data_IF_496665337759
#
_entry.id   IF_496665337759
#
_cell.length_a   1.000
_cell.length_b   1.000
_cell.length_c   1.000
_cell.angle_alpha   90.00
_cell.angle_beta   90.00
_cell.angle_gamma   90.00
#
_symmetry.space_group_name_H-M   'P 1'
#
loop_
_entity.id
_entity.type
_entity.pdbx_description
1 polymer ?
#
# COMPACT_ATOMS: atom_id res chain seq x y z
N UNK A 1 25.34 16.23 0.68
CA UNK A 1 25.22 16.51 -0.78
C UNK A 1 23.64 16.45 -1.20
N UNK A 2 22.51 17.56 -1.40
CA UNK A 2 21.33 17.43 -1.21
C UNK A 2 20.75 16.85 -2.63
N UNK A 3 21.26 16.53 -3.80
CA UNK A 3 20.80 15.76 -4.88
C UNK A 3 22.07 15.08 -5.43
N UNK A 4 22.10 13.90 -5.18
CA UNK A 4 23.16 13.12 -5.74
C UNK A 4 22.72 12.67 -7.66
N UNK A 5 23.83 12.79 -8.53
CA UNK A 5 23.55 12.94 -9.80
C UNK A 5 22.42 13.58 -10.82
N UNK A 6 21.84 15.26 -9.70
CA UNK A 6 21.20 15.55 -9.94
C UNK A 6 19.70 14.90 -10.34
N UNK A 7 19.78 13.85 -9.63
CA UNK A 7 18.33 12.74 -9.83
C UNK A 7 16.72 13.29 -9.55
N UNK A 8 16.62 13.99 -8.57
CA UNK A 8 15.57 14.50 -8.49
C UNK A 8 15.45 16.36 -9.48
N UNK A 9 16.35 17.05 -9.83
CA UNK A 9 16.07 18.12 -10.68
C UNK A 9 15.93 16.92 -11.95
N UNK A 10 16.48 16.00 -12.58
CA UNK A 10 16.00 15.92 -13.88
C UNK A 10 14.79 15.17 -13.45
N UNK A 11 14.61 14.40 -12.20
CA UNK A 11 12.80 13.54 -12.21
C UNK A 11 11.84 14.90 -12.60
N UNK A 12 11.93 15.95 -11.80
CA UNK A 12 11.40 17.02 -11.69
C UNK A 12 11.22 17.35 -13.36
N UNK A 13 11.81 17.98 -14.15
CA UNK A 13 11.88 18.22 -15.61
C UNK A 13 11.34 17.21 -16.59
N UNK A 14 11.37 16.23 -16.42
CA UNK A 14 11.08 14.81 -17.02
C UNK A 14 9.56 14.94 -16.75
N UNK A 15 8.66 14.99 -15.36
CA UNK A 15 7.60 14.95 -15.06
C UNK A 15 6.85 16.59 -15.87
N UNK A 16 7.53 17.45 -15.61
CA UNK A 16 7.09 18.68 -16.27
C UNK A 16 6.95 18.34 -17.56
N UNK A 17 7.89 18.03 -18.63
CA UNK A 17 7.73 17.77 -19.79
C UNK A 17 6.70 16.93 -19.81
N UNK A 18 6.83 16.02 -19.72
CA UNK A 18 5.31 15.01 -19.54
C UNK A 18 4.09 16.22 -19.48
N UNK A 19 3.48 16.75 -18.47
CA UNK A 19 2.42 17.26 -18.35
C UNK A 19 2.52 18.47 -19.24
N UNK A 20 3.37 18.88 -19.98
CA UNK A 20 3.16 19.54 -21.34
C UNK A 20 3.36 18.77 -22.44
N UNK A 21 3.41 17.70 -22.29
CA UNK A 21 3.01 16.55 -24.16
C UNK A 21 2.10 16.13 -23.81
N UNK A 22 1.35 16.00 -22.65
CA UNK A 22 0.04 15.36 -22.33
C UNK A 22 0.41 13.64 -22.24
N UNK A 23 1.63 13.76 -21.67
CA UNK A 23 1.85 12.04 -21.51
C UNK A 23 1.24 11.46 -20.20
N UNK A 24 1.84 10.09 -19.78
CA UNK A 24 1.21 9.48 -18.63
C UNK A 24 2.63 8.95 -18.39
N UNK A 25 3.36 8.91 -16.74
CA UNK A 25 4.28 8.43 -16.55
C UNK A 25 3.98 6.73 -15.12
N UNK A 26 4.47 6.12 -15.84
CA UNK A 26 5.20 4.69 -14.97
C UNK A 26 6.26 5.34 -14.53
N UNK A 27 6.25 5.49 -12.75
CA UNK A 27 7.76 5.36 -12.29
C UNK A 27 8.51 4.18 -11.81
N UNK A 28 9.54 3.97 -12.00
CA UNK A 28 9.81 2.68 -11.60
C UNK A 28 11.57 2.74 -10.55
N UNK A 29 11.62 1.87 -9.69
CA UNK A 29 12.91 2.05 -9.04
C UNK A 29 13.55 0.58 -8.02
N UNK A 30 14.23 0.55 -7.53
CA UNK A 30 14.76 -0.81 -6.59
C UNK A 30 14.40 -0.50 -5.18
N UNK A 31 14.82 0.85 -4.42
CA UNK A 31 14.51 0.53 -3.27
C UNK A 31 13.23 1.84 -3.05
N UNK A 32 12.59 1.58 -1.88
CA UNK A 32 11.24 1.98 -1.69
C UNK A 32 11.54 3.26 -0.81
N UNK A 33 10.79 4.57 -1.03
CA UNK A 33 10.91 5.64 0.20
C UNK A 33 9.71 5.20 1.04
N UNK A 34 10.13 5.57 2.52
CA UNK A 34 9.01 5.14 3.27
C UNK A 34 9.44 3.83 4.36
N UNK A 35 8.75 3.22 4.96
CA UNK A 35 9.36 2.45 6.28
C UNK A 35 8.48 1.31 5.33
N UNK A 36 9.59 0.04 5.83
CA UNK A 36 9.64 -1.36 5.34
C UNK A 36 8.15 -2.29 6.75
N UNK A 37 7.08 -2.69 6.51
CA UNK A 37 5.93 -2.92 6.83
C UNK A 37 6.38 -4.31 7.97
N UNK A 38 7.40 -4.65 7.76
CA UNK A 38 8.03 -6.07 8.59
C UNK A 38 9.09 -5.80 9.63
N UNK A 39 8.83 -4.36 10.00
CA UNK A 39 10.08 -4.04 11.28
C UNK A 39 9.72 -2.01 11.38
N UNK A 40 8.74 -1.92 12.31
CA UNK A 40 8.46 -0.65 12.51
C UNK A 40 9.05 0.66 12.58
N UNK A 41 10.64 0.56 12.12
CA UNK A 41 11.50 1.66 12.52
C UNK A 41 12.39 1.88 11.38
N UNK A 42 11.85 0.89 10.16
CA UNK A 42 12.94 0.91 9.05
C UNK A 42 12.59 1.52 7.98
N UNK A 43 13.72 2.63 7.81
CA UNK A 43 13.40 3.56 6.22
C UNK A 43 14.38 3.10 5.64
N UNK A 44 14.47 3.28 4.35
CA UNK A 44 16.28 2.99 3.66
C UNK A 44 16.50 4.38 3.21
N UNK A 45 15.90 5.53 2.55
CA UNK A 45 15.74 6.81 2.11
C UNK A 45 16.30 7.35 3.53
N UNK A 46 17.38 8.03 3.51
CA UNK A 46 18.02 9.03 4.23
C UNK A 46 16.70 10.05 4.06
N UNK A 47 16.08 10.40 5.03
CA UNK A 47 14.70 11.24 5.84
C UNK A 47 14.68 12.80 4.76
N UNK A 48 16.01 13.53 4.28
CA UNK A 48 15.71 14.71 3.39
C UNK A 48 16.01 14.00 1.87
N UNK A 49 16.24 12.84 1.72
CA UNK A 49 15.43 11.86 0.20
C UNK A 49 14.02 11.73 -0.01
N UNK A 50 13.40 11.46 1.60
CA UNK A 50 12.53 10.73 1.39
C UNK A 50 11.25 11.62 1.21
N UNK A 51 11.40 12.76 1.82
CA UNK A 51 11.09 14.14 2.06
C UNK A 51 10.62 14.91 0.50
N UNK A 52 11.87 14.19 -0.27
CA UNK A 52 12.14 15.16 -1.76
C UNK A 52 11.46 14.46 -2.69
N UNK A 53 11.45 12.97 -2.92
CA UNK A 53 10.47 12.09 -3.34
C UNK A 53 8.76 12.45 -2.84
N UNK A 54 8.34 12.85 -1.69
CA UNK A 54 7.29 13.25 -1.61
C UNK A 54 6.78 14.23 -1.97
N UNK A 55 7.46 15.38 -2.09
CA UNK A 55 7.81 16.33 -2.99
C UNK A 55 7.16 16.86 -4.30
N UNK A 56 7.83 15.81 -4.91
CA UNK A 56 8.05 15.25 -6.64
C UNK A 56 6.71 14.88 -6.60
N UNK A 57 6.28 13.67 -6.10
CA UNK A 57 4.99 12.82 -6.21
C UNK A 57 4.27 13.77 -6.30
N UNK A 58 3.56 14.38 -4.98
CA UNK A 58 2.70 15.44 -4.53
C UNK A 58 2.93 16.46 -5.61
N UNK A 59 3.87 17.06 -6.28
CA UNK A 59 3.73 18.22 -7.34
C UNK A 59 3.10 17.61 -8.65
N UNK A 60 3.81 16.26 -9.09
CA UNK A 60 3.49 15.88 -10.27
C UNK A 60 2.71 14.42 -10.35
N UNK A 61 1.53 14.70 -9.36
CA UNK A 61 1.13 12.91 -9.35
C UNK A 61 -0.63 12.99 -10.55
N UNK A 62 -0.78 13.96 -11.16
CA UNK A 62 -1.59 14.18 -12.08
C UNK A 62 -0.84 13.24 -13.11
N UNK A 63 0.44 13.63 -13.32
CA UNK A 63 0.74 12.64 -14.84
C UNK A 63 1.61 11.69 -14.15
N UNK A 64 1.93 11.37 -12.94
CA UNK A 64 2.00 9.20 -12.69
C UNK A 64 1.04 8.76 -12.65
N UNK A 65 0.98 8.05 -13.59
CA UNK A 65 -0.08 6.82 -13.70
C UNK A 65 0.21 5.59 -12.69
N UNK A 66 1.33 5.40 -12.02
CA UNK A 66 1.48 4.50 -11.45
C UNK A 66 2.75 3.96 -10.88
N UNK A 67 3.12 3.40 -9.58
CA UNK A 67 4.57 3.17 -9.40
C UNK A 67 5.39 2.06 -9.12
N UNK A 68 6.31 1.48 -9.11
CA UNK A 68 6.40 -0.07 -8.82
C UNK A 68 7.87 0.08 -8.64
N UNK A 69 7.90 -0.52 -7.35
CA UNK A 69 9.11 -0.84 -6.66
C UNK A 69 9.36 -2.40 -6.15
N UNK A 70 10.66 -2.51 -5.40
CA UNK A 70 11.05 -3.59 -5.00
C UNK A 70 11.56 -3.88 -3.76
N UNK A 71 13.23 -3.99 -3.70
CA UNK A 71 13.83 -4.58 -2.51
C UNK A 71 13.66 -5.20 -1.20
N UNK A 72 12.10 -4.77 -1.03
CA UNK A 72 11.50 -5.82 0.54
C UNK A 72 11.50 -7.06 0.14
N UNK A 73 11.49 -7.53 -0.84
CA UNK A 73 11.07 -8.96 -1.66
C UNK A 73 9.57 -9.47 -1.07
N UNK A 74 8.56 -8.64 -0.17
CA UNK A 74 7.74 -8.90 0.15
C UNK A 74 6.28 -7.93 -0.71
N UNK A 75 5.11 -8.68 -0.45
CA UNK A 75 3.92 -8.08 -1.21
C UNK A 75 3.47 -6.60 -0.33
N UNK A 76 3.49 -5.87 -1.06
CA UNK A 76 3.09 -4.52 -0.30
C UNK A 76 2.97 -3.41 -1.36
N UNK A 77 2.13 -2.27 -0.58
CA UNK A 77 1.70 -0.73 -1.29
C UNK A 77 2.01 0.06 -0.50
N UNK A 78 2.27 1.51 -1.37
CA UNK A 78 2.27 2.73 -0.22
C UNK A 78 1.28 3.86 -0.57
N UNK A 79 0.16 4.28 -0.23
CA UNK A 79 0.10 4.94 -0.68
C UNK A 79 0.28 6.66 -0.14
N UNK A 80 -0.20 7.53 -1.27
CA UNK A 80 0.44 8.82 -1.30
C UNK A 80 -1.13 9.88 -1.03
N UNK A 81 -0.41 10.73 -0.17
CA UNK A 81 -1.38 12.15 -0.27
C UNK A 81 -1.41 13.45 -0.40
N UNK A 82 -1.96 13.71 -0.86
CA UNK A 82 -2.50 15.41 -1.09
C UNK A 82 -2.40 16.42 0.61
N UNK A 83 -2.18 17.35 0.50
CA UNK A 83 -2.09 18.47 2.18
C UNK A 83 -4.07 18.05 2.65
N UNK A 84 -4.59 17.92 1.39
CA UNK A 84 -6.26 17.74 1.72
C UNK A 84 -6.44 16.24 1.97
N UNK A 85 -5.60 15.19 2.03
CA UNK A 85 -5.74 13.91 2.23
C UNK A 85 -6.52 13.48 1.27
N UNK A 86 -6.21 13.39 0.29
CA UNK A 86 -7.16 12.93 -1.19
C UNK A 86 -5.91 11.82 -1.67
N UNK A 87 -6.26 10.85 -1.90
CA UNK A 87 -5.42 9.78 -2.64
C UNK A 87 -5.26 10.16 -4.02
N UNK A 88 -3.45 10.48 -3.97
CA UNK A 88 -3.17 11.12 -5.27
C UNK A 88 -2.58 10.02 -5.86
N UNK A 89 -1.95 8.89 -5.23
CA UNK A 89 -0.52 8.29 -6.04
C UNK A 89 -0.99 6.65 -4.83
N UNK A 90 -0.17 5.66 -5.86
CA UNK A 90 -0.32 4.27 -5.43
C UNK A 90 1.18 4.02 -5.40
N UNK A 91 2.32 3.05 -4.85
CA UNK A 91 3.16 2.74 -5.29
C UNK A 91 3.01 1.00 -5.15
N UNK A 92 3.15 -0.16 -6.04
CA UNK A 92 3.30 -1.42 -5.78
C UNK A 92 4.52 -1.53 -5.31
N UNK A 93 4.97 -2.65 -4.29
CA UNK A 93 6.23 -3.33 -3.99
C UNK A 93 5.90 -4.67 -4.54
N UNK A 94 6.54 -4.87 -5.10
CA UNK A 94 6.78 -6.35 -6.27
C UNK A 94 7.56 -7.14 -4.73
N UNK A 95 6.76 -8.91 -4.80
CA UNK A 95 7.75 -9.47 -3.93
C UNK A 95 8.80 -9.91 -4.76
N UNK A 96 10.04 -10.56 -4.32
CA UNK A 96 11.16 -11.41 -5.02
C UNK A 96 10.96 -12.34 -5.24
N UNK A 97 11.71 -13.02 -6.40
CA UNK A 97 11.92 -14.35 -7.15
C UNK A 97 12.85 -14.94 -5.84
N UNK A 98 13.73 -14.30 -5.12
CA UNK A 98 14.63 -15.04 -4.11
C UNK A 98 13.65 -15.47 -2.81
N UNK A 99 13.72 -16.87 -2.69
CA UNK A 99 13.19 -17.17 -1.17
C UNK A 99 14.00 -16.87 0.20
N UNK A 100 15.16 -15.78 0.38
CA UNK A 100 15.97 -15.83 1.14
C UNK A 100 15.52 -15.18 2.12
N UNK A 101 15.91 -15.92 3.50
CA UNK A 101 15.08 -15.25 4.54
C UNK A 101 16.04 -14.43 5.05
N UNK A 102 15.50 -12.84 5.45
CA UNK A 102 16.08 -11.87 5.97
C UNK A 102 17.23 -11.80 7.02
N UNK A 103 18.28 -11.44 7.23
CA UNK A 103 19.02 -11.13 8.21
C UNK A 103 18.61 -9.67 9.08
N UNK A 104 17.91 -9.18 8.07
CA UNK A 104 17.59 -7.87 9.05
C UNK A 104 17.16 -8.21 10.51
N UNK A 105 17.88 -7.47 11.68
CA UNK A 105 17.66 -7.69 13.02
C UNK A 105 16.25 -7.42 13.39
N UNK A 106 15.89 -8.19 14.02
CA UNK A 106 14.57 -8.07 14.40
C UNK A 106 12.97 -8.43 13.87
N UNK A 107 13.63 -8.90 12.36
CA UNK A 107 12.86 -9.65 11.76
C UNK A 107 12.42 -11.09 11.95
N UNK A 108 11.22 -11.32 11.96
CA UNK A 108 11.14 -12.70 12.34
C UNK A 108 10.16 -13.54 11.43
N UNK A 109 10.76 -14.47 10.76
CA UNK A 109 10.39 -15.03 9.61
C UNK A 109 10.36 -14.11 8.22
N UNK A 110 11.26 -13.54 8.30
CA UNK A 110 11.44 -12.66 7.26
C UNK A 110 11.51 -13.21 5.96
N UNK A 111 11.29 -14.52 5.02
CA UNK A 111 11.13 -15.58 4.14
C UNK A 111 9.94 -15.00 3.70
N UNK A 112 9.93 -15.36 1.97
CA UNK A 112 8.69 -15.61 0.88
C UNK A 112 8.57 -16.99 0.35
N UNK A 113 7.44 -16.69 -0.20
CA UNK A 113 7.69 -17.95 -1.61
C UNK A 113 8.58 -16.74 -2.99
N UNK A 114 9.23 -17.54 -3.55
CA UNK A 114 9.02 -16.85 -5.21
C UNK A 114 8.12 -16.63 -5.57
N UNK A 115 8.08 -14.88 -5.98
CA UNK A 115 6.91 -14.18 -6.48
C UNK A 115 7.23 -13.55 -7.86
N UNK A 116 6.02 -13.43 -9.09
CA UNK A 116 6.33 -12.62 -9.62
C UNK A 116 4.77 -11.98 -10.33
N UNK A 117 4.86 -11.19 -11.12
CA UNK A 117 3.64 -9.83 -10.95
C UNK A 117 3.23 -9.43 -12.40
N UNK A 118 2.08 -9.29 -12.73
CA UNK A 118 1.67 -9.15 -13.89
C UNK A 118 0.82 -8.07 -14.37
N UNK A 119 1.09 -7.21 -14.40
CA UNK A 119 -0.18 -5.50 -14.43
C UNK A 119 -0.84 -5.74 -15.90
N UNK A 120 -2.18 -5.37 -15.32
CA UNK A 120 -3.11 -4.96 -16.72
C UNK A 120 -3.58 -3.52 -16.80
N UNK A 121 -3.50 -2.99 -17.86
CA UNK A 121 -3.68 -1.28 -18.03
C UNK A 121 -4.37 -0.67 -19.14
N UNK A 122 -4.94 0.11 -19.07
CA UNK A 122 -5.34 0.66 -19.96
C UNK A 122 -4.27 1.29 -20.79
N UNK A 123 -4.15 0.96 -22.31
CA UNK A 123 -3.15 1.35 -22.95
C UNK A 123 -3.08 3.07 -23.43
N UNK A 124 -4.37 3.47 -23.32
CA UNK A 124 -4.51 5.02 -23.99
C UNK A 124 -3.91 6.13 -22.43
N UNK A 125 -4.47 5.84 -21.17
CA UNK A 125 -4.63 6.60 -20.15
C UNK A 125 -3.39 5.84 -19.41
N UNK A 126 -2.45 4.92 -19.31
CA UNK A 126 -1.77 4.03 -18.21
C UNK A 126 -2.34 3.96 -16.83
N UNK A 127 -3.66 3.61 -16.92
CA UNK A 127 -4.10 3.73 -15.54
C UNK A 127 -4.63 2.45 -15.52
N UNK A 128 -3.81 1.60 -14.59
CA UNK A 128 -4.04 0.08 -13.83
C UNK A 128 -5.19 -0.41 -13.70
N UNK A 129 -5.68 -1.26 -14.50
CA UNK A 129 -6.90 -2.00 -14.00
C UNK A 129 -6.92 -3.17 -13.34
N UNK A 130 -5.63 -3.91 -13.38
CA UNK A 130 -5.38 -5.49 -12.52
C UNK A 130 -4.32 -5.74 -11.68
N UNK A 131 -4.26 -6.77 -11.23
CA UNK A 131 -2.39 -6.92 -10.81
C UNK A 131 -2.65 -8.36 -10.38
N UNK A 132 -1.65 -9.48 -10.74
CA UNK A 132 -1.88 -10.68 -11.03
C UNK A 132 -0.61 -10.95 -10.15
N UNK A 133 -0.44 -11.34 -9.13
CA UNK A 133 1.17 -12.40 -8.15
C UNK A 133 0.76 -13.88 -8.83
N UNK A 134 1.71 -13.75 -9.03
CA UNK A 134 2.23 -15.81 -9.29
C UNK A 134 2.88 -15.83 -8.34
N UNK A 135 2.81 -17.25 -7.94
CA UNK A 135 3.91 -17.33 -7.07
C UNK A 135 4.42 -18.98 -6.98
N UNK A 136 5.33 -19.35 -6.72
CA UNK A 136 5.75 -21.13 -6.93
C UNK A 136 6.16 -21.33 -5.37
N UNK A 137 5.11 -22.64 -4.92
CA UNK A 137 5.55 -22.94 -3.28
C UNK A 137 6.35 -23.79 -3.23
N UNK A 138 7.94 -23.33 -2.29
CA UNK A 138 9.28 -24.03 -2.57
C UNK A 138 9.12 -25.21 -2.14
N UNK A 139 8.50 -25.28 -0.68
CA UNK A 139 8.57 -26.55 -0.19
C UNK A 139 8.04 -27.82 -1.16
N UNK A 140 6.58 -27.17 -1.67
CA UNK A 140 6.29 -28.68 -2.74
C UNK A 140 6.66 -28.39 -4.02
N UNK A 141 7.46 -27.37 -4.44
CA UNK A 141 8.45 -27.88 -5.61
C UNK A 141 9.69 -28.42 -5.24
N UNK A 142 10.01 -28.44 -4.13
CA UNK A 142 11.22 -28.91 -3.75
C UNK A 142 11.03 -31.30 -3.23
N UNK A 143 10.26 -30.61 -2.40
CA UNK A 143 9.20 -32.13 -2.89
C UNK A 143 8.95 -32.72 -3.76
N UNK A 144 8.57 -32.31 -5.05
CA UNK A 144 8.01 -32.92 -5.76
C UNK A 144 9.61 -33.51 -7.19
N UNK A 145 10.00 -32.26 -7.01
CA UNK A 145 11.42 -32.02 -7.89
C UNK A 145 11.10 -31.39 -9.06
N UNK A 146 9.73 -30.65 -9.07
CA UNK A 146 9.45 -29.71 -10.46
C UNK A 146 8.56 -28.62 -9.93
N UNK A 147 9.04 -27.52 -10.58
CA UNK A 147 8.97 -26.16 -10.04
C UNK A 147 7.44 -25.86 -10.74
N UNK A 148 6.08 -25.35 -10.11
CA UNK A 148 5.19 -25.69 -11.01
C UNK A 148 4.70 -23.87 -10.34
N UNK A 149 4.24 -22.68 -11.31
CA UNK A 149 3.99 -21.69 -10.87
C UNK A 149 2.74 -21.41 -10.93
N UNK A 150 1.87 -20.94 -10.03
CA UNK A 150 0.35 -20.60 -9.54
C UNK A 150 -0.03 -19.21 -9.57
N UNK A 151 -0.99 -18.81 -10.14
CA UNK A 151 -1.59 -17.62 -9.34
C UNK A 151 -2.23 -17.63 -8.38
N UNK A 152 -1.51 -16.41 -7.30
CA UNK A 152 -1.42 -16.63 -5.80
C UNK A 152 -3.23 -15.71 -5.59
N UNK A 153 -3.24 -14.77 -6.34
CA UNK A 153 -4.54 -14.06 -6.47
C UNK A 153 -4.29 -12.40 -7.98
N UNK A 154 -5.67 -12.16 -7.76
CA UNK A 154 -5.90 -10.83 -8.73
C UNK A 154 -6.53 -10.14 -7.53
N UNK A 155 -5.89 -8.62 -8.14
CA UNK A 155 -5.92 -7.78 -6.83
C UNK A 155 -7.87 -7.68 -6.64
N UNK A 156 -8.00 -7.15 -8.17
CA UNK A 156 -9.54 -7.01 -8.41
C UNK A 156 -10.36 -7.83 -7.55
N UNK A 157 -10.26 -9.20 -7.67
CA UNK A 157 -10.96 -10.41 -6.92
C UNK A 157 -10.94 -10.35 -5.86
N UNK A 158 -9.47 -9.83 -5.07
CA UNK A 158 -9.21 -10.60 -3.73
C UNK A 158 -9.61 -9.36 -2.47
N UNK A 159 -9.33 -8.20 -3.25
CA UNK A 159 -10.10 -7.07 -2.22
C UNK A 159 -11.36 -6.31 -2.77
N UNK A 160 -12.14 -7.03 -3.51
CA UNK A 160 -13.46 -6.60 -3.98
C UNK A 160 -13.14 -4.78 -4.56
N UNK A 161 -12.22 -4.43 -5.42
CA UNK A 161 -11.85 -3.32 -5.77
C UNK A 161 -12.77 -3.49 -7.42
N UNK A 162 -12.99 -2.18 -8.09
CA UNK A 162 -12.90 -2.60 -9.10
C UNK A 162 -11.87 -2.36 -10.76
N UNK A 163 -10.80 -1.48 -10.02
CA UNK A 163 -9.63 -1.54 -11.32
C UNK A 163 -8.00 -1.54 -9.48
N UNK A 164 -6.61 -1.02 -9.81
CA UNK A 164 -5.57 -0.78 -9.06
C UNK A 164 -5.36 0.65 -9.06
N UNK A 165 -6.38 1.27 -9.19
CA UNK A 165 -6.16 2.80 -8.94
C UNK A 165 -6.16 3.04 -7.59
N UNK A 166 -5.24 4.30 -7.30
CA UNK A 166 -4.82 5.34 -5.58
C UNK A 166 -6.44 5.02 -5.12
N UNK A 167 -7.78 5.37 -5.72
CA UNK A 167 -8.94 5.81 -4.86
C UNK A 167 -8.90 3.83 -4.71
N UNK A 168 -9.15 2.88 -5.23
CA UNK A 168 -9.64 1.60 -4.90
C UNK A 168 -8.25 0.94 -3.76
N UNK A 169 -6.89 1.06 -4.11
CA UNK A 169 -6.13 0.97 -2.96
C UNK A 169 -6.56 1.77 -1.62
N UNK A 170 -6.87 3.06 -2.01
CA UNK A 170 -7.07 3.45 0.00
C UNK A 170 -8.57 2.81 0.02
N UNK A 171 -9.23 2.41 -0.87
CA UNK A 171 -10.30 1.29 -0.09
C UNK A 171 -9.38 0.11 0.33
N UNK A 172 -9.03 -0.72 -0.50
CA UNK A 172 -7.96 -1.56 -0.08
C UNK A 172 -7.41 -1.68 1.97
N UNK A 173 -6.66 0.05 1.60
CA UNK A 173 -6.03 0.02 2.85
C UNK A 173 -6.99 0.26 4.22
N UNK A 174 -8.27 0.83 3.88
CA UNK A 174 -9.20 1.14 4.93
C UNK A 174 -9.81 0.13 5.23
N UNK A 175 -10.01 -1.14 4.56
CA UNK A 175 -10.22 -2.79 4.62
C UNK A 175 -9.44 -3.26 5.34
N UNK A 176 -8.23 -3.39 5.30
CA UNK A 176 -6.88 -3.50 6.07
C UNK A 176 -6.95 -3.49 7.43
N UNK A 177 -7.21 -1.66 7.90
CA UNK A 177 -6.84 -1.16 8.68
C UNK A 177 -8.23 -1.92 9.64
N UNK A 178 -9.54 -2.01 9.11
CA UNK A 178 -10.61 -1.80 10.36
C UNK A 178 -11.46 -3.78 10.15
N UNK A 179 -10.84 -4.34 9.22
CA UNK A 179 -11.16 -5.94 9.05
C UNK A 179 -10.27 -7.04 9.50
N UNK A 180 -10.31 -7.37 10.61
CA UNK A 180 -9.65 -8.81 10.42
C UNK A 180 -9.34 -9.69 9.35
N UNK A 181 -10.08 -10.21 8.41
CA UNK A 181 -10.07 -10.62 7.79
C UNK A 181 -9.14 -10.79 6.29
N UNK A 182 -9.43 -8.90 6.11
CA UNK A 182 -8.70 -8.54 5.10
C UNK A 182 -7.73 -8.38 5.28
N UNK A 183 -7.18 -8.05 6.36
CA UNK A 183 -5.81 -7.60 7.34
C UNK A 183 -5.30 -9.10 7.12
N UNK A 184 -5.62 -10.09 7.24
CA UNK A 184 -5.24 -11.72 7.25
C UNK A 184 -4.80 -12.14 5.80
N UNK A 185 -5.81 -11.53 5.25
CA UNK A 185 -5.56 -11.87 3.58
C UNK A 185 -4.36 -11.31 2.86
N UNK A 186 -4.22 -9.74 3.19
CA UNK A 186 -3.24 -9.40 2.71
C UNK A 186 -1.89 -9.81 3.06
N UNK A 187 -1.61 -9.94 4.47
CA UNK A 187 -0.90 -10.48 5.73
C UNK A 187 -0.10 -11.79 5.04
N UNK A 188 -0.89 -12.53 4.59
CA UNK A 188 -0.91 -14.13 3.88
C UNK A 188 -0.06 -13.78 2.74
N UNK A 189 -0.39 -12.67 1.78
CA UNK A 189 -0.25 -12.23 0.42
C UNK A 189 1.63 -11.40 0.55
N UNK A 190 1.88 -10.86 1.82
CA UNK A 190 2.35 -10.31 1.91
C UNK A 190 4.29 -11.16 1.95
N UNK A 191 3.74 -11.91 2.21
CA UNK A 191 4.97 -12.91 2.15
C UNK A 191 5.13 -14.21 1.12
N UNK A 192 4.14 -14.16 0.01
CA UNK A 192 3.65 -14.46 -0.68
C UNK A 192 3.34 -16.29 -0.11
N UNK A 193 1.88 -16.02 0.60
CA UNK A 193 1.67 -17.27 1.30
C UNK A 193 2.59 -18.22 1.76
N UNK A 194 3.72 -17.65 2.25
CA UNK A 194 4.61 -18.60 3.17
C UNK A 194 4.29 -18.36 4.45
N UNK A 195 3.80 -17.50 5.23
CA UNK A 195 3.80 -17.32 6.41
C UNK A 195 1.85 -17.16 6.51
N UNK A 196 1.44 -18.20 7.27
CA UNK A 196 -0.02 -18.22 7.78
C UNK A 196 -0.40 -17.80 9.07
N UNK A 197 0.53 -17.51 10.19
CA UNK A 197 0.31 -17.18 10.79
C UNK A 197 -0.46 -15.73 11.14
N UNK A 198 -1.44 -15.62 12.30
CA UNK A 198 -2.36 -14.47 12.53
C UNK A 198 -1.51 -12.82 12.83
N UNK A 199 -1.83 -12.37 11.89
CA UNK A 199 -0.98 -10.88 12.35
C UNK A 199 -1.99 -10.20 13.66
N UNK A 200 -1.72 -9.81 14.31
CA UNK A 200 -1.96 -9.50 15.83
C UNK A 200 -1.87 -7.87 15.22
N UNK A 201 -2.11 -7.04 16.80
CA UNK A 201 -2.17 -5.60 17.19
C UNK A 201 -1.04 -5.13 16.47
N UNK A 202 -0.23 -5.12 16.69
CA UNK A 202 1.57 -4.97 16.57
C UNK A 202 1.81 -4.53 15.37
N UNK A 203 1.18 -6.39 14.87
CA UNK A 203 1.55 -6.76 13.24
C UNK A 203 0.40 -5.14 12.17
N UNK A 204 -0.81 -5.29 12.52
CA UNK A 204 -1.70 -4.49 12.09
C UNK A 204 -0.99 -3.03 12.26
N UNK A 205 -0.50 -2.64 13.28
CA UNK A 205 -0.10 -1.47 12.81
C UNK A 205 1.25 -1.04 12.18
N UNK A 206 2.36 -2.16 12.42
CA UNK A 206 3.17 -2.29 11.64
C UNK A 206 3.33 -1.79 10.39
N UNK A 207 2.04 -2.70 9.61
CA UNK A 207 1.46 -2.83 8.35
C UNK A 207 0.57 -1.72 8.16
N UNK A 208 -0.27 -1.37 8.87
CA UNK A 208 -1.05 -0.08 8.20
C UNK A 208 -0.60 1.35 8.10
N UNK A 209 0.29 1.51 9.33
CA UNK A 209 1.41 2.33 8.98
C UNK A 209 2.05 2.84 8.21
N UNK A 210 2.80 1.70 7.39
CA UNK A 210 3.95 1.52 6.30
C UNK A 210 2.57 1.37 5.42
N UNK A 211 1.80 1.02 4.73
CA UNK A 211 1.23 1.37 3.72
C UNK A 211 0.25 2.75 3.72
N UNK A 212 0.32 3.53 5.05
CA UNK A 212 -0.82 4.71 4.87
C UNK A 212 0.69 5.80 4.77
N UNK A 213 1.15 5.83 5.36
CA UNK A 213 2.67 6.76 6.02
C UNK A 213 4.07 6.83 5.10
N UNK A 214 4.37 7.33 4.32
CA UNK A 214 5.58 7.42 3.97
C UNK A 214 6.50 8.52 4.53
N UNK A 215 5.77 9.51 5.06
CA UNK A 215 6.88 10.47 5.59
C UNK A 215 6.76 10.33 6.92
N UNK A 216 8.10 10.33 7.74
CA UNK A 216 8.46 10.18 8.54
C UNK A 216 7.48 10.34 10.03
N UNK A 217 7.46 12.00 10.36
CA UNK A 217 6.38 11.74 11.80
C UNK A 217 5.06 11.73 11.49
N UNK A 218 4.21 11.37 10.42
CA UNK A 218 3.16 10.85 10.00
C UNK A 218 2.88 9.13 10.97
N UNK A 219 3.72 8.41 10.12
CA UNK A 219 4.16 7.33 10.56
C UNK A 219 4.36 7.08 12.01
N UNK A 220 5.46 7.60 12.44
CA UNK A 220 5.90 7.75 14.15
C UNK A 220 4.40 8.27 14.90
N UNK A 221 3.63 9.10 14.47
CA UNK A 221 2.64 9.11 14.83
C UNK A 221 1.28 8.32 14.67
N UNK A 222 1.06 7.36 13.69
CA UNK A 222 0.53 6.49 13.19
C UNK A 222 0.87 5.13 14.20
N UNK A 223 2.02 4.71 14.48
CA UNK A 223 2.90 4.00 15.32
C UNK A 223 2.01 3.89 17.01
N UNK A 224 1.54 5.14 17.51
CA UNK A 224 1.91 5.61 18.87
C UNK A 224 -0.03 5.68 18.94
N UNK A 225 -0.82 6.04 17.99
CA UNK A 225 -1.71 5.85 17.80
C UNK A 225 -2.49 4.35 18.31
N UNK A 226 -3.72 4.64 19.28
CA UNK A 226 -4.33 2.98 19.00
C UNK A 226 -4.74 2.91 17.61
N UNK A 227 -4.62 1.72 17.33
CA UNK A 227 -4.41 1.15 15.87
C UNK A 227 -5.84 0.88 15.43
N UNK A 228 -6.00 1.64 14.30
CA UNK A 228 -7.04 2.28 13.53
C UNK A 228 -8.18 2.49 14.02
N UNK A 229 -8.09 4.18 13.82
CA UNK A 229 -9.38 4.76 13.64
C UNK A 229 -8.98 5.17 12.00
N UNK A 230 -10.27 5.07 11.86
CA UNK A 230 -10.39 5.83 10.16
C UNK A 230 -10.30 7.49 10.34
N UNK A 231 -9.52 7.98 9.08
CA UNK A 231 -9.28 9.60 9.20
C UNK A 231 -10.93 10.21 9.60
N UNK A 232 -10.72 11.38 9.50
CA UNK A 232 -12.03 12.43 9.47
C UNK A 232 -13.09 12.23 8.60
N UNK A 233 -13.64 11.36 8.74
CA UNK A 233 -14.78 11.21 8.18
C UNK A 233 -16.26 12.13 8.41
N UNK A 234 -16.12 13.20 7.54
CA UNK A 234 -17.36 14.44 7.57
C UNK A 234 -18.43 13.74 8.39
N UNK A 235 -19.05 14.29 9.23
CA UNK A 235 -19.62 13.53 10.92
C UNK A 235 -21.60 14.14 10.14
N UNK A 236 -22.13 13.71 9.46
CA UNK A 236 -23.30 14.05 9.55
C UNK A 236 -23.75 14.28 10.85
N UNK A 237 -24.69 15.32 11.28
CA UNK A 237 -25.00 15.37 13.16
C UNK A 237 -26.13 14.51 12.80
N UNK A 238 -26.05 13.74 13.88
CA UNK A 238 -27.40 12.81 14.23
C UNK A 238 -27.99 13.71 15.14
N UNK A 239 -29.62 14.11 14.77
CA UNK A 239 -30.62 13.96 15.22
C UNK A 239 -31.37 13.33 15.98
N UNK A 240 -30.85 13.89 17.44
CA UNK A 240 -31.84 12.50 18.39
C UNK A 240 -33.41 13.08 18.66
N UNK A 241 -34.27 12.78 17.44
CA UNK A 241 -35.27 12.73 18.10
C UNK A 241 -36.27 12.22 19.23
N UNK A 242 -36.58 13.40 20.07
CA UNK A 242 -36.77 13.17 21.40
C UNK A 242 -38.71 12.99 21.38
N UNK A 243 -38.77 11.45 21.97
CA UNK A 243 -40.32 10.95 21.77
C UNK A 243 -40.71 11.30 23.35
N UNK A 244 -41.91 12.52 23.01
CA UNK A 244 -42.68 13.27 23.91
C UNK A 244 -44.27 12.04 23.94
N UNK A 245 -44.32 11.42 24.89
CA UNK A 245 -45.48 10.57 25.22
C UNK A 245 -46.55 11.94 25.66
N UNK A 246 -47.86 11.77 24.85
CA UNK A 246 -48.99 12.54 25.76
C UNK A 246 -50.00 11.31 25.12
N UNK A 247 -50.20 11.27 26.60
CA UNK A 247 -51.19 10.37 26.65
C UNK A 247 -52.52 11.36 27.15
N UNK A 248 -53.16 11.35 25.99
CA UNK A 248 -54.41 12.46 26.00
C UNK A 248 -55.54 11.45 26.17
N UNK A 249 -56.77 11.10 27.65
CA UNK A 249 -58.12 10.62 27.86
C UNK A 249 -59.03 11.92 27.71
N UNK A 250 -59.62 11.17 26.36
CA UNK A 250 -61.22 12.00 26.43
C UNK A 250 -62.35 10.82 26.90
N UNK A 251 -62.98 11.58 27.21
CA UNK A 251 -64.04 10.67 27.97
C UNK A 251 -65.75 11.21 27.18
N UNK A 252 -66.39 10.33 26.68
CA UNK A 252 -67.95 10.53 26.23
C UNK A 252 -68.05 11.57 24.90
#
# INVERSE_FOLDING_TARGET
MADPAQQFQWLEDVLSNASRAGEKVYIIGHVPPGFFEKKGNKMWFREGFNEKYLKVVQKHHRVIAGQFFGHNHLDSFRMFYDDAGAPISVMFLTPGVTPWKTTLPGVVNGANNPGIRVFEYDRDTLSLQDMMTYFMNLSQANAQGTARWELEYQLTKAFTVPDASARSMHDVLGRIASDQGTLQRYYVYNSVSLDTRACDEICRAEHVCALREVALDPYTTCLRGPAAAPGPGLGLPLLLAAQLGLSALLAW
#
